data_IF_520650013629
#
_entry.id   IF_520650013629
#
_cell.length_a   1.000
_cell.length_b   1.000
_cell.length_c   1.000
_cell.angle_alpha   90.00
_cell.angle_beta   90.00
_cell.angle_gamma   90.00
#
_symmetry.space_group_name_H-M   'P 1'
#
loop_
_entity.id
_entity.type
_entity.pdbx_description
1 polymer ?
#
# COMPACT_ATOMS: atom_id res chain seq x y z
N UNK A 1 -15.69 -13.65 72.72
CA UNK A 1 -15.87 -14.48 72.68
C UNK A 1 -15.76 -15.11 71.09
N UNK A 2 -14.32 -15.83 70.88
CA UNK A 2 -14.38 -16.92 69.54
C UNK A 2 -14.72 -18.34 70.06
N UNK A 3 -14.77 -18.77 69.45
CA UNK A 3 -13.62 -19.88 68.21
C UNK A 3 -14.54 -20.01 66.69
N UNK A 4 -13.60 -20.49 66.09
CA UNK A 4 -13.16 -21.54 65.58
C UNK A 4 -12.65 -21.61 64.24
N UNK A 5 -11.50 -21.87 63.70
CA UNK A 5 -11.01 -22.24 62.33
C UNK A 5 -11.73 -23.21 61.47
N UNK A 6 -11.14 -23.43 60.50
CA UNK A 6 -11.04 -24.47 59.60
C UNK A 6 -10.60 -24.23 58.41
N UNK A 7 -9.23 -24.65 58.15
CA UNK A 7 -8.28 -24.21 56.98
C UNK A 7 -8.95 -25.84 55.90
N UNK A 8 -9.22 -24.69 54.67
CA UNK A 8 -9.58 -25.69 53.21
C UNK A 8 -7.96 -25.75 52.38
N UNK A 9 -7.77 -27.17 51.72
CA UNK A 9 -6.27 -27.45 51.09
C UNK A 9 -6.51 -26.66 49.67
N UNK A 10 -5.67 -25.91 48.80
CA UNK A 10 -5.53 -25.44 47.36
C UNK A 10 -5.86 -27.10 46.65
N UNK A 11 -6.90 -26.90 45.72
CA UNK A 11 -6.62 -27.92 44.53
C UNK A 11 -5.41 -27.65 43.49
N UNK A 12 -4.88 -28.89 43.19
CA UNK A 12 -4.62 -29.09 42.36
C UNK A 12 -4.55 -28.94 40.68
N UNK A 13 -3.80 -27.79 40.14
CA UNK A 13 -4.08 -27.71 38.77
C UNK A 13 -3.50 -28.89 37.79
N UNK A 14 -4.59 -29.40 37.09
CA UNK A 14 -4.80 -30.32 36.06
C UNK A 14 -3.64 -30.03 35.07
N UNK A 15 -2.07 -30.37 34.76
CA UNK A 15 -1.51 -30.65 33.32
C UNK A 15 -2.23 -30.90 32.37
N UNK A 16 -2.59 -30.17 31.14
CA UNK A 16 -3.32 -30.34 29.79
C UNK A 16 -1.46 -31.23 29.47
N UNK A 17 -1.76 -32.19 28.82
CA UNK A 17 -0.63 -32.70 27.99
C UNK A 17 -0.65 -32.66 26.96
N UNK A 18 -0.20 -31.70 25.94
CA UNK A 18 -0.17 -31.80 24.63
C UNK A 18 0.60 -32.77 23.63
N UNK A 19 -0.31 -33.50 23.09
CA UNK A 19 0.06 -34.95 21.95
C UNK A 19 0.38 -33.92 20.79
N UNK A 20 2.14 -34.57 20.90
CA UNK A 20 2.51 -34.51 19.69
C UNK A 20 2.06 -34.74 18.44
N UNK A 21 1.51 -34.73 17.18
CA UNK A 21 1.13 -35.17 15.97
C UNK A 21 2.17 -35.42 15.35
N UNK A 22 2.33 -36.79 15.50
CA UNK A 22 3.26 -37.27 14.56
C UNK A 22 4.04 -36.79 13.29
N UNK A 23 5.27 -37.22 12.41
CA UNK A 23 5.76 -37.30 11.30
C UNK A 23 4.74 -37.52 10.43
N UNK A 24 4.66 -36.82 9.11
CA UNK A 24 4.44 -36.95 8.02
C UNK A 24 5.56 -37.45 6.87
N UNK A 25 5.73 -39.08 6.97
CA UNK A 25 6.75 -39.54 5.57
C UNK A 25 6.20 -39.10 3.84
N UNK A 26 7.51 -38.49 3.42
CA UNK A 26 7.11 -38.31 2.52
C UNK A 26 7.97 -39.64 1.48
N UNK A 27 6.83 -39.78 0.63
CA UNK A 27 7.35 -40.92 -0.73
C UNK A 27 8.34 -40.47 -1.53
N UNK A 28 9.31 -41.18 -2.04
CA UNK A 28 10.31 -41.00 -2.78
C UNK A 28 9.93 -40.67 -4.50
N UNK A 29 10.45 -40.00 -5.08
CA UNK A 29 10.97 -40.17 -6.32
C UNK A 29 11.43 -41.52 -6.81
N UNK A 30 10.86 -41.66 -8.10
CA UNK A 30 11.41 -42.72 -9.29
C UNK A 30 10.64 -41.97 -10.31
N UNK A 31 10.87 -41.96 -11.41
CA UNK A 31 9.98 -41.93 -12.66
C UNK A 31 10.06 -40.80 -13.44
N UNK A 32 11.08 -41.17 -14.36
CA UNK A 32 10.79 -40.15 -15.92
C UNK A 32 9.87 -40.50 -16.58
N UNK A 33 9.08 -39.66 -16.97
CA UNK A 33 8.80 -39.98 -18.59
C UNK A 33 9.03 -39.50 -19.41
N UNK A 34 8.58 -40.11 -20.86
CA UNK A 34 9.29 -40.40 -22.33
C UNK A 34 9.15 -39.05 -22.96
N UNK A 35 10.13 -38.86 -23.83
CA UNK A 35 9.41 -37.75 -25.16
C UNK A 35 8.55 -38.12 -25.88
N UNK A 36 7.76 -37.25 -26.13
CA UNK A 36 6.61 -37.53 -27.32
C UNK A 36 6.93 -36.85 -28.04
N UNK A 37 7.54 -36.84 -29.31
CA UNK A 37 7.42 -36.19 -30.58
C UNK A 37 6.32 -35.52 -31.21
N UNK A 38 6.25 -34.50 -31.42
CA UNK A 38 5.14 -33.96 -32.50
C UNK A 38 5.56 -33.29 -33.52
N UNK A 39 5.44 -34.18 -34.79
CA UNK A 39 5.80 -33.66 -36.43
C UNK A 39 5.27 -32.30 -36.95
N UNK A 40 5.90 -31.94 -37.45
CA UNK A 40 6.20 -31.27 -38.65
C UNK A 40 4.97 -31.24 -39.61
N UNK A 41 4.33 -30.45 -40.02
CA UNK A 41 3.71 -30.18 -41.59
C UNK A 41 3.28 -29.16 -41.86
N UNK A 42 4.17 -28.95 -42.92
CA UNK A 42 4.52 -27.62 -43.71
C UNK A 42 3.13 -27.93 -44.78
N UNK A 43 2.54 -27.20 -45.07
CA UNK A 43 1.60 -26.99 -46.48
C UNK A 43 2.32 -25.21 -46.74
N UNK A 44 2.57 -25.67 -48.15
CA UNK A 44 3.28 -24.61 -49.44
C UNK A 44 2.08 -24.25 -49.95
N UNK A 45 2.20 -22.44 -50.52
CA UNK A 45 1.52 -21.66 -51.73
C UNK A 45 0.73 -20.91 -51.12
N UNK A 46 0.30 -19.75 -51.78
CA UNK A 46 0.61 -19.61 -53.21
C UNK A 46 1.26 -17.77 -52.78
N UNK A 47 1.28 -17.09 -54.03
CA UNK A 47 2.02 -16.03 -54.36
C UNK A 47 1.05 -15.28 -55.17
N UNK A 48 0.34 -14.12 -54.75
CA UNK A 48 0.07 -13.52 -56.26
C UNK A 48 0.05 -12.07 -55.97
N UNK A 49 0.96 -11.45 -56.87
CA UNK A 49 1.43 -10.37 -57.43
C UNK A 49 0.51 -8.91 -57.88
N UNK A 50 0.18 -8.62 -57.65
CA UNK A 50 -0.11 -7.14 -58.27
C UNK A 50 -0.07 -5.80 -57.66
N UNK A 51 1.12 -4.84 -58.90
CA UNK A 51 1.24 -4.08 -59.09
C UNK A 51 0.40 -3.07 -59.94
N UNK A 52 0.05 -1.91 -59.67
CA UNK A 52 -0.23 -0.80 -60.29
C UNK A 52 0.08 0.82 -59.65
N UNK A 53 0.29 1.72 -60.16
CA UNK A 53 0.83 3.20 -59.68
C UNK A 53 -0.61 4.04 -59.15
N UNK A 54 -0.54 5.13 -58.74
CA UNK A 54 -1.20 6.24 -58.86
C UNK A 54 -1.64 7.22 -60.05
N UNK A 55 -2.83 7.32 -60.18
CA UNK A 55 -3.34 8.41 -60.82
C UNK A 55 -3.56 9.80 -60.79
N UNK A 56 -2.65 11.20 -61.19
CA UNK A 56 -2.37 12.24 -60.90
C UNK A 56 -4.22 12.77 -61.41
N UNK A 57 -3.82 13.76 -60.87
CA UNK A 57 -5.51 14.95 -60.78
C UNK A 57 -4.88 16.43 -60.92
N UNK A 58 -5.27 16.88 -61.97
CA UNK A 58 -4.28 18.57 -62.23
C UNK A 58 -5.26 19.50 -61.78
N UNK A 59 -4.33 20.75 -61.20
CA UNK A 59 -4.49 22.22 -61.11
C UNK A 59 -5.72 22.76 -62.10
N UNK A 60 -6.66 23.47 -60.99
CA UNK A 60 -7.24 24.29 -61.58
C UNK A 60 -7.02 25.27 -60.67
N UNK A 61 -6.49 26.59 -61.57
CA UNK A 61 -6.28 27.89 -61.12
C UNK A 61 -7.27 28.97 -61.14
N UNK A 62 -8.05 30.11 -60.66
CA UNK A 62 -9.02 30.28 -60.65
C UNK A 62 -8.78 31.80 -59.79
N UNK A 63 -8.77 33.28 -60.32
CA UNK A 63 -8.25 34.35 -60.19
C UNK A 63 -9.61 34.99 -58.96
N UNK A 64 -8.74 35.60 -58.22
CA UNK A 64 -9.25 37.13 -57.69
C UNK A 64 -10.40 37.13 -57.07
N UNK A 65 -10.72 37.67 -56.18
CA UNK A 65 -11.26 39.15 -55.19
C UNK A 65 -10.55 39.13 -54.01
N UNK A 66 -10.34 40.67 -53.60
CA UNK A 66 -10.21 41.23 -52.61
C UNK A 66 -11.16 41.46 -51.95
N UNK A 67 -11.64 41.10 -51.25
CA UNK A 67 -12.43 42.22 -49.84
C UNK A 67 -11.66 42.29 -48.86
N UNK A 68 -11.16 43.24 -48.09
CA UNK A 68 -10.58 43.80 -46.65
C UNK A 68 -11.89 43.29 -45.74
N UNK A 69 -11.75 42.85 -45.43
CA UNK A 69 -12.99 42.53 -43.25
C UNK A 69 -11.84 42.63 -42.40
N UNK A 70 -11.87 43.55 -41.79
CA UNK A 70 -10.73 43.76 -40.18
C UNK A 70 -12.21 42.81 -39.56
N UNK A 71 -11.65 41.43 -38.88
CA UNK A 71 -12.37 41.10 -37.51
C UNK A 71 -10.89 40.80 -36.23
N UNK A 72 -11.12 41.37 -35.73
CA UNK A 72 -9.83 40.58 -34.43
C UNK A 72 -10.54 39.69 -34.10
N UNK A 73 -10.79 38.30 -34.11
CA UNK A 73 -10.36 37.49 -33.48
C UNK A 73 -9.42 37.70 -32.23
N UNK A 74 -10.18 38.02 -30.88
CA UNK A 74 -9.11 37.92 -29.48
C UNK A 74 -9.21 36.51 -29.99
N UNK A 75 -7.43 35.96 -29.39
CA UNK A 75 -7.07 34.60 -28.78
C UNK A 75 -7.04 34.79 -27.57
N UNK A 76 -8.65 33.96 -27.11
CA UNK A 76 -9.22 33.94 -25.49
C UNK A 76 -7.66 33.02 -25.63
N UNK A 77 -7.27 33.77 -24.24
CA UNK A 77 -6.41 33.32 -23.04
C UNK A 77 -7.00 32.11 -22.79
N UNK A 78 -6.20 30.84 -22.78
CA UNK A 78 -6.38 29.67 -22.10
C UNK A 78 -6.18 30.23 -20.59
N UNK A 79 -7.24 30.21 -19.53
CA UNK A 79 -7.09 30.32 -18.01
C UNK A 79 -6.33 28.62 -17.97
N UNK A 80 -4.99 28.91 -17.43
CA UNK A 80 -4.55 28.28 -16.83
C UNK A 80 -5.06 27.76 -15.45
N UNK A 81 -6.26 26.53 -15.18
CA UNK A 81 -6.39 26.42 -13.68
C UNK A 81 -5.57 26.42 -13.23
N UNK A 82 -5.85 26.83 -11.72
CA UNK A 82 -5.19 26.75 -10.62
C UNK A 82 -4.55 25.34 -10.72
N UNK A 83 -3.61 24.92 -9.98
CA UNK A 83 -3.21 22.93 -10.12
C UNK A 83 -4.09 23.07 -9.09
N UNK A 84 -4.74 21.50 -9.31
CA UNK A 84 -5.50 21.39 -8.07
C UNK A 84 -5.17 20.99 -6.79
N UNK A 85 -4.81 21.63 -5.46
CA UNK A 85 -4.57 21.25 -4.48
C UNK A 85 -4.41 19.47 -3.62
N UNK A 86 -3.42 19.14 -3.16
CA UNK A 86 -3.45 18.13 -2.91
C UNK A 86 -4.55 17.94 -1.77
N UNK A 87 -5.14 18.57 -0.62
CA UNK A 87 -6.29 18.25 0.08
C UNK A 87 -7.78 18.52 -1.06
N UNK A 88 -8.07 19.08 -1.97
CA UNK A 88 -8.67 18.85 -3.19
C UNK A 88 -8.76 17.44 -3.76
N UNK A 89 -7.47 16.97 -4.13
CA UNK A 89 -7.39 15.91 -4.67
C UNK A 89 -7.56 14.66 -3.77
N UNK A 90 -7.37 14.61 -2.72
CA UNK A 90 -7.72 13.67 -1.50
C UNK A 90 -9.19 13.66 -0.96
N UNK A 91 -9.82 15.01 -1.11
CA UNK A 91 -11.05 14.94 -0.95
C UNK A 91 -11.76 14.50 -2.12
N UNK A 92 -11.72 15.33 -2.86
CA UNK A 92 -12.12 14.29 -4.92
C UNK A 92 -12.69 13.17 -4.83
N UNK A 93 -11.30 12.55 -4.38
CA UNK A 93 -11.00 10.96 -4.23
C UNK A 93 -12.20 10.02 -3.01
N UNK A 94 -12.26 10.66 -2.11
CA UNK A 94 -13.18 10.20 -1.10
C UNK A 94 -14.90 10.35 -1.44
N UNK A 95 -14.73 11.77 -2.18
CA UNK A 95 -16.14 11.72 -2.49
C UNK A 95 -16.19 10.42 -3.42
N UNK A 96 -15.85 10.02 -4.42
CA UNK A 96 -16.09 9.30 -5.53
C UNK A 96 -15.74 7.76 -4.76
N UNK A 97 -14.68 7.83 -4.22
CA UNK A 97 -14.35 5.99 -3.55
C UNK A 97 -15.78 5.80 -2.62
N UNK A 98 -16.10 6.75 -1.37
CA UNK A 98 -16.05 6.56 0.02
C UNK A 98 -18.10 5.74 -0.17
N UNK A 99 -19.08 6.44 -1.45
CA UNK A 99 -20.42 5.64 -1.20
C UNK A 99 -20.15 4.26 -1.80
N UNK A 100 -19.17 3.76 -2.86
CA UNK A 100 -18.91 2.55 -3.51
C UNK A 100 -18.32 1.83 -2.10
N UNK A 101 -16.86 2.11 -1.43
CA UNK A 101 -16.85 1.28 -0.41
C UNK A 101 -17.63 1.05 0.72
N UNK A 102 -18.65 2.01 0.93
CA UNK A 102 -19.88 1.56 2.10
C UNK A 102 -20.77 0.60 0.93
N UNK A 103 -20.89 0.81 0.34
CA UNK A 103 -21.72 -0.60 -0.38
C UNK A 103 -21.33 -1.50 -0.27
N UNK A 104 -20.26 -1.81 -0.91
CA UNK A 104 -19.00 -3.30 -0.72
C UNK A 104 -19.28 -3.89 0.64
N UNK A 105 -19.06 -2.61 1.71
CA UNK A 105 -18.96 -3.36 2.95
C UNK A 105 -20.43 -3.63 3.33
N UNK A 106 -21.28 -2.86 3.18
CA UNK A 106 -23.09 -3.55 3.21
C UNK A 106 -22.99 -4.94 2.57
N UNK A 107 -22.28 -5.51 1.75
CA UNK A 107 -22.47 -6.42 1.79
C UNK A 107 -21.90 -7.83 2.51
N UNK A 108 -21.06 -6.92 3.54
CA UNK A 108 -20.96 -8.36 4.60
C UNK A 108 -21.91 -8.60 5.26
N UNK A 109 -22.32 -9.90 5.72
CA UNK A 109 -23.03 -10.54 6.60
C UNK A 109 -22.89 -9.67 8.10
N UNK A 110 -23.64 -9.71 9.13
CA UNK A 110 -23.84 -9.27 10.44
C UNK A 110 -23.43 -9.86 10.89
N UNK A 111 -22.18 -10.01 12.01
CA UNK A 111 -22.26 -8.72 12.67
C UNK A 111 -20.72 -8.24 11.85
N UNK A 112 -20.48 -8.53 10.79
CA UNK A 112 -18.93 -8.81 10.25
C UNK A 112 -19.41 -6.91 9.50
N UNK A 113 -20.28 -6.45 8.97
CA UNK A 113 -20.82 -5.14 8.71
C UNK A 113 -20.59 -4.08 9.57
N UNK A 114 -21.53 -4.32 10.94
CA UNK A 114 -20.93 -3.34 11.98
C UNK A 114 -19.77 -3.32 12.21
N UNK A 115 -18.54 -4.52 12.24
CA UNK A 115 -17.26 -4.42 12.88
C UNK A 115 -16.46 -3.85 11.90
N UNK A 116 -16.58 -3.76 10.67
CA UNK A 116 -15.81 -3.01 9.10
C UNK A 116 -16.79 -1.28 9.61
N UNK A 117 -17.53 -1.00 9.45
CA UNK A 117 -17.99 0.07 9.97
C UNK A 117 -17.22 1.03 10.90
N UNK A 118 -17.34 0.15 11.96
CA UNK A 118 -16.27 0.83 13.18
C UNK A 118 -15.46 0.67 12.72
N UNK A 119 -14.37 0.21 12.31
CA UNK A 119 -13.20 0.08 11.66
C UNK A 119 -12.90 1.56 11.25
N UNK A 120 -13.96 1.51 10.00
CA UNK A 120 -13.29 2.11 8.99
C UNK A 120 -13.97 3.68 9.80
N UNK A 121 -14.40 3.74 11.03
CA UNK A 121 -14.91 5.27 11.83
C UNK A 121 -16.11 5.91 11.16
N UNK A 122 -16.71 5.14 10.10
CA UNK A 122 -18.62 5.62 10.02
C UNK A 122 -19.20 5.13 11.19
N UNK A 123 -19.07 4.69 12.16
CA UNK A 123 -19.81 4.45 13.31
C UNK A 123 -19.46 3.96 14.73
N UNK A 124 -19.86 4.39 15.80
CA UNK A 124 -19.07 3.96 17.01
C UNK A 124 -19.14 2.80 17.57
N UNK A 125 -18.74 2.27 18.84
CA UNK A 125 -19.40 0.96 19.41
C UNK A 125 -20.54 1.09 19.66
N UNK A 126 -21.29 1.67 20.18
CA UNK A 126 -23.03 1.30 19.93
C UNK A 126 -23.83 1.45 18.70
N UNK A 127 -23.04 1.66 17.29
CA UNK A 127 -23.82 1.56 15.94
C UNK A 127 -24.06 3.01 15.55
N UNK A 128 -23.91 4.14 16.61
CA UNK A 128 -24.38 5.39 16.05
C UNK A 128 -23.39 5.96 15.02
N UNK A 129 -24.22 6.54 14.31
CA UNK A 129 -23.02 7.19 13.09
C UNK A 129 -22.47 8.10 13.45
N UNK A 130 -20.88 8.48 13.04
CA UNK A 130 -19.85 9.30 13.56
C UNK A 130 -19.32 10.06 11.93
N UNK A 131 -18.75 11.28 12.33
CA UNK A 131 -18.00 12.15 11.32
C UNK A 131 -16.79 11.82 11.30
N UNK A 132 -16.35 10.32 10.95
CA UNK A 132 -15.08 9.86 10.62
C UNK A 132 -14.25 10.28 9.49
N UNK A 133 -12.93 10.94 9.63
CA UNK A 133 -12.64 11.10 7.77
C UNK A 133 -12.02 9.95 7.04
N UNK A 134 -12.02 8.49 7.85
CA UNK A 134 -11.61 7.47 7.25
C UNK A 134 -10.43 7.07 6.79
N UNK A 135 -9.89 8.34 7.03
CA UNK A 135 -8.21 8.44 6.70
C UNK A 135 -7.58 9.56 5.78
N UNK A 136 -6.19 9.76 4.63
CA UNK A 136 -6.05 10.50 4.28
C UNK A 136 -6.51 9.94 2.50
N UNK A 137 -7.16 9.18 2.51
CA UNK A 137 -7.30 8.68 1.06
C UNK A 137 -6.58 8.65 -0.07
N UNK A 138 -5.30 8.44 0.36
CA UNK A 138 -3.85 8.35 -0.59
C UNK A 138 -3.94 7.41 -1.63
N UNK A 139 -4.40 6.27 -1.20
CA UNK A 139 -4.62 5.23 -1.87
C UNK A 139 -5.79 5.17 -3.03
N UNK A 140 -6.58 5.73 -2.89
CA UNK A 140 -7.77 5.68 -3.04
C UNK A 140 -7.34 6.68 -4.95
N UNK A 141 -6.55 8.02 -4.02
CA UNK A 141 -6.40 8.94 -4.88
C UNK A 141 -5.60 8.77 -6.22
N UNK A 142 -4.57 7.62 -5.86
CA UNK A 142 -3.75 7.23 -6.52
C UNK A 142 -4.16 6.60 -7.69
N UNK A 143 -5.28 5.63 -7.29
CA UNK A 143 -6.10 4.62 -8.34
C UNK A 143 -6.78 5.74 -9.37
N UNK A 144 -7.19 6.76 -8.48
CA UNK A 144 -8.16 7.99 -9.88
C UNK A 144 -6.91 8.08 -10.67
N UNK A 145 -6.05 8.91 -10.13
CA UNK A 145 -4.96 9.54 -10.96
C UNK A 145 -4.37 8.14 -11.82
N UNK A 146 -4.39 7.32 -11.54
CA UNK A 146 -3.58 6.44 -12.49
C UNK A 146 -4.40 6.26 -13.39
N UNK A 147 -5.98 5.95 -13.63
CA UNK A 147 -6.62 5.97 -14.86
C UNK A 147 -6.89 7.24 -15.59
N UNK A 148 -6.75 8.53 -15.05
CA UNK A 148 -6.40 9.91 -15.86
C UNK A 148 -5.48 9.69 -16.89
N UNK A 149 -3.92 9.03 -15.63
CA UNK A 149 -2.70 8.66 -16.69
C UNK A 149 -2.78 8.71 -17.66
N UNK A 150 -4.23 8.12 -18.41
CA UNK A 150 -4.50 7.68 -19.80
C UNK A 150 -5.17 7.83 -20.38
N UNK A 151 -6.04 9.11 -19.98
CA UNK A 151 -6.92 9.85 -20.56
C UNK A 151 -8.04 9.70 -19.88
N UNK A 152 -8.45 8.56 -19.49
CA UNK A 152 -9.88 8.18 -18.84
C UNK A 152 -10.24 9.20 -17.73
N UNK A 153 -11.43 9.15 -17.78
CA UNK A 153 -12.13 9.53 -16.57
C UNK A 153 -11.91 9.17 -14.96
N UNK A 154 -11.25 9.74 -13.83
CA UNK A 154 -11.05 9.04 -12.65
C UNK A 154 -12.03 8.24 -12.24
N UNK A 155 -13.01 8.16 -12.54
CA UNK A 155 -14.51 6.95 -12.14
C UNK A 155 -14.21 5.83 -12.48
N UNK A 156 -13.81 5.86 -13.72
CA UNK A 156 -12.78 4.39 -14.05
C UNK A 156 -11.80 3.65 -13.43
N UNK A 157 -11.28 4.28 -12.34
CA UNK A 157 -10.17 4.11 -11.15
C UNK A 157 -10.76 3.79 -10.42
N UNK A 158 -11.89 4.12 -9.68
CA UNK A 158 -13.05 3.96 -8.46
C UNK A 158 -13.11 2.75 -7.98
N UNK A 159 -13.86 1.50 -8.85
CA UNK A 159 -13.54 0.09 -8.41
C UNK A 159 -12.08 -0.21 -7.99
N UNK A 160 -11.01 -0.03 -8.41
CA UNK A 160 -9.73 0.37 -7.87
C UNK A 160 -9.48 1.08 -6.80
N UNK A 161 -9.71 1.84 -6.62
CA UNK A 161 -9.64 2.51 -5.47
C UNK A 161 -10.25 1.98 -3.91
N UNK A 162 -11.56 1.84 -4.24
CA UNK A 162 -12.36 0.91 -3.50
C UNK A 162 -11.67 -0.55 -3.11
N UNK A 163 -11.21 -1.56 -4.13
CA UNK A 163 -10.63 -2.91 -4.03
C UNK A 163 -9.12 -2.23 -2.79
N UNK A 164 -8.55 -1.39 -3.72
CA UNK A 164 -6.96 -1.39 -2.58
C UNK A 164 -7.30 -0.81 -1.03
N UNK A 165 -8.67 -0.05 -0.94
CA UNK A 165 -8.64 0.48 0.41
C UNK A 165 -9.34 -0.48 1.36
N UNK A 166 -10.11 -1.43 0.97
CA UNK A 166 -10.91 -2.78 1.32
C UNK A 166 -9.24 -3.32 1.73
N UNK A 167 -8.25 -4.00 0.95
CA UNK A 167 -6.61 -4.68 1.10
C UNK A 167 -6.15 -3.86 2.01
N UNK A 168 -6.23 -2.49 2.15
CA UNK A 168 -5.65 -1.77 3.73
C UNK A 168 -6.03 -1.76 4.74
N UNK A 169 -7.65 -1.90 5.06
CA UNK A 169 -8.38 -1.81 5.69
C UNK A 169 -8.04 -3.58 6.67
N UNK A 170 -8.18 -4.05 5.46
CA UNK A 170 -7.76 -5.88 5.82
C UNK A 170 -6.42 -6.01 6.90
N UNK A 171 -5.39 -5.25 6.36
CA UNK A 171 -4.28 -5.48 6.63
C UNK A 171 -4.22 -4.76 8.45
N UNK A 172 -4.84 -3.38 8.06
CA UNK A 172 -4.58 -2.68 9.68
C UNK A 172 -5.48 -3.57 10.58
N UNK A 173 -6.24 -4.15 10.49
CA UNK A 173 -7.25 -5.02 11.51
C UNK A 173 -6.56 -6.01 11.70
N UNK A 174 -5.39 -6.52 10.90
CA UNK A 174 -4.41 -7.83 11.52
C UNK A 174 -3.74 -7.40 11.72
N UNK A 175 -3.07 -6.15 11.81
CA UNK A 175 -1.92 -5.67 12.31
C UNK A 175 -2.20 -5.35 13.57
N UNK A 176 -2.99 -4.53 14.03
CA UNK A 176 -3.49 -4.00 15.03
C UNK A 176 -3.69 -5.22 16.33
N UNK A 177 -4.02 -6.78 15.86
CA UNK A 177 -4.01 -7.99 16.71
C UNK A 177 -2.71 -7.93 16.75
N UNK A 178 -2.13 -8.40 15.92
CA UNK A 178 -0.93 -8.83 15.86
C UNK A 178 -0.17 -7.97 16.89
N UNK A 179 -0.06 -6.67 16.65
CA UNK A 179 0.84 -5.86 17.44
C UNK A 179 0.61 -5.48 18.47
N UNK A 180 -0.73 -6.04 18.85
CA UNK A 180 -1.42 -6.11 20.76
C UNK A 180 -1.64 -4.25 20.70
N UNK A 181 -1.98 -3.48 19.26
CA UNK A 181 -2.10 -2.43 19.84
C UNK A 181 -3.82 -2.03 20.06
N UNK A 182 -3.77 -1.37 21.21
CA UNK A 182 -5.26 -1.43 21.74
C UNK A 182 -5.62 0.09 21.25
N UNK A 183 -5.33 0.60 20.03
CA UNK A 183 -5.71 2.24 20.18
C UNK A 183 -5.61 2.47 18.45
N UNK A 184 -5.94 3.08 17.68
CA UNK A 184 -5.98 3.30 16.53
C UNK A 184 -6.21 4.96 16.16
N UNK A 185 -5.81 5.84 15.45
CA UNK A 185 -6.56 7.28 14.93
C UNK A 185 -7.38 7.65 16.56
N UNK A 186 -6.73 7.45 17.61
CA UNK A 186 -7.04 7.76 18.76
C UNK A 186 -8.62 7.24 19.12
N UNK A 187 -9.07 5.88 18.83
CA UNK A 187 -9.94 5.24 18.99
C UNK A 187 -9.74 3.61 19.36
N UNK A 188 -10.40 3.26 20.10
CA UNK A 188 -10.40 1.27 20.57
C UNK A 188 -10.11 1.01 19.29
N UNK A 189 -8.88 -0.18 19.10
CA UNK A 189 -8.99 -0.58 18.10
C UNK A 189 -10.81 -1.70 17.81
N UNK A 190 -10.48 -2.44 17.02
CA UNK A 190 -11.77 -3.25 16.40
C UNK A 190 -11.46 -4.39 17.13
N UNK A 191 -10.26 -4.74 17.54
CA UNK A 191 -10.00 -6.63 17.78
C UNK A 191 -10.41 -5.98 20.07
N UNK A 192 -9.96 -5.38 20.20
CA UNK A 192 -10.51 -4.76 21.65
C UNK A 192 -11.48 -4.39 21.72
N UNK A 193 -12.85 -3.96 20.95
CA UNK A 193 -14.11 -3.25 21.31
C UNK A 193 -14.83 -4.88 20.90
N UNK A 194 -14.69 -5.74 19.57
CA UNK A 194 -15.64 -6.69 19.45
C UNK A 194 -14.91 -8.50 19.92
N UNK A 195 -13.33 -8.27 19.81
CA UNK A 195 -12.62 -9.37 20.24
C UNK A 195 -11.99 -10.08 18.94
N UNK A 196 -11.17 -10.19 19.17
CA UNK A 196 -9.62 -11.01 17.66
C UNK A 196 -10.37 -11.96 17.22
N UNK A 197 -10.88 -13.07 17.22
CA UNK A 197 -11.78 -13.50 15.81
C UNK A 197 -12.80 -12.64 15.30
N UNK A 198 -13.36 -11.89 15.35
CA UNK A 198 -13.62 -10.60 14.82
C UNK A 198 -12.98 -9.92 13.91
N UNK A 199 -12.12 -9.51 14.22
CA UNK A 199 -10.73 -8.45 13.64
C UNK A 199 -10.51 -9.42 12.70
N UNK A 200 -10.07 -11.04 12.45
CA UNK A 200 -9.81 -11.66 12.00
C UNK A 200 -10.81 -11.89 10.86
N UNK A 201 -11.59 -12.07 10.85
CA UNK A 201 -12.68 -12.44 9.99
C UNK A 201 -12.73 -11.58 9.40
N UNK A 202 -13.51 -10.24 9.57
CA UNK A 202 -13.49 -9.15 8.94
C UNK A 202 -12.07 -8.54 8.27
N UNK A 203 -11.06 -9.14 8.65
CA UNK A 203 -9.97 -8.81 7.57
C UNK A 203 -10.04 -9.58 6.93
N UNK A 204 -10.40 -10.89 6.84
CA UNK A 204 -10.15 -11.76 5.58
C UNK A 204 -11.84 -11.67 4.57
N UNK A 205 -13.23 -10.74 5.16
CA UNK A 205 -13.38 -10.38 4.33
C UNK A 205 -13.46 -9.35 3.57
N UNK A 206 -13.15 -8.18 4.17
CA UNK A 206 -12.41 -7.53 3.54
C UNK A 206 -11.64 -7.53 1.96
N UNK A 207 -10.54 -8.23 2.22
CA UNK A 207 -9.50 -8.62 1.62
C UNK A 207 -10.69 -9.44 0.22
N UNK A 208 -11.36 -10.54 0.42
CA UNK A 208 -12.02 -10.95 -0.58
C UNK A 208 -12.86 -9.95 -1.28
N UNK A 209 -13.60 -8.90 -0.15
CA UNK A 209 -14.77 -8.09 -1.32
C UNK A 209 -13.46 -7.11 -2.13
N UNK A 210 -12.57 -6.95 -2.12
CA UNK A 210 -11.44 -6.21 -3.10
C UNK A 210 -11.61 -6.91 -4.33
N UNK A 211 -11.31 -7.91 -4.38
CA UNK A 211 -11.49 -9.00 -5.43
C UNK A 211 -12.96 -9.04 -6.08
N UNK A 212 -13.88 -9.17 -5.17
CA UNK A 212 -14.91 -9.13 -5.90
C UNK A 212 -15.47 -7.63 -6.76
N UNK A 213 -15.20 -6.42 -6.14
CA UNK A 213 -15.39 -5.16 -6.73
C UNK A 213 -14.92 -5.07 -7.81
N UNK A 214 -13.70 -5.60 -8.06
CA UNK A 214 -13.01 -5.74 -9.39
C UNK A 214 -13.33 -6.60 -10.65
N UNK A 215 -14.10 -7.72 -10.03
CA UNK A 215 -15.10 -8.82 -10.72
C UNK A 215 -16.21 -7.50 -11.69
N UNK A 216 -16.76 -7.22 -10.32
CA UNK A 216 -18.22 -6.86 -10.54
C UNK A 216 -17.86 -5.36 -11.11
N UNK A 217 -16.76 -4.73 -11.58
CA UNK A 217 -16.83 -3.93 -12.55
C UNK A 217 -16.47 -3.85 -13.87
N UNK A 218 -16.02 -5.32 -14.36
CA UNK A 218 -16.41 -6.34 -15.59
C UNK A 218 -17.85 -6.44 -15.92
N UNK A 219 -18.73 -6.84 -14.84
CA UNK A 219 -19.91 -7.36 -14.72
C UNK A 219 -21.00 -5.90 -15.32
N UNK A 220 -20.78 -5.20 -14.82
CA UNK A 220 -21.61 -4.17 -14.98
C UNK A 220 -21.28 -2.88 -15.85
N UNK A 221 -19.98 -3.68 -16.57
CA UNK A 221 -19.86 -2.53 -17.93
C UNK A 221 -18.92 -1.76 -18.24
N UNK A 222 -18.18 -1.75 -16.99
CA UNK A 222 -17.31 -0.41 -16.50
C UNK A 222 -15.96 -0.65 -17.27
N UNK A 223 -15.10 -1.81 -17.76
CA UNK A 223 -14.18 -2.52 -17.78
C UNK A 223 -14.55 -3.49 -18.71
N UNK A 224 -13.11 -3.79 -19.36
CA UNK A 224 -13.21 -5.31 -20.29
C UNK A 224 -13.13 -6.45 -19.50
N UNK A 225 -13.52 -7.35 -19.18
CA UNK A 225 -13.11 -8.82 -18.43
C UNK A 225 -11.44 -9.38 -18.55
N UNK A 226 -10.93 -8.76 -19.18
CA UNK A 226 -9.53 -9.08 -19.37
C UNK A 226 -8.99 -7.97 -18.57
N UNK A 227 -9.07 -7.05 -18.72
CA UNK A 227 -8.70 -5.96 -17.82
C UNK A 227 -9.03 -5.92 -16.33
N UNK A 228 -10.27 -6.23 -15.93
CA UNK A 228 -11.14 -6.76 -14.77
C UNK A 228 -9.75 -8.20 -13.90
N UNK A 229 -9.38 -9.00 -14.75
CA UNK A 229 -8.43 -9.94 -14.36
C UNK A 229 -7.18 -9.43 -14.17
N UNK A 230 -6.93 -8.69 -15.53
CA UNK A 230 -5.15 -8.24 -14.61
C UNK A 230 -5.82 -7.09 -13.16
N UNK A 231 -6.40 -6.79 -12.99
CA UNK A 231 -6.87 -5.74 -12.09
C UNK A 231 -7.22 -6.32 -10.87
N UNK A 232 -7.40 -7.66 -10.82
CA UNK A 232 -7.47 -8.63 -9.52
C UNK A 232 -6.21 -9.45 -9.70
N UNK A 233 -5.44 -9.84 -10.85
CA UNK A 233 -4.08 -10.38 -10.54
C UNK A 233 -2.88 -9.05 -10.03
N UNK A 234 -2.70 -7.69 -10.19
CA UNK A 234 -2.17 -7.04 -9.61
C UNK A 234 -2.57 -6.53 -8.12
N UNK A 235 -3.73 -6.76 -7.88
CA UNK A 235 -4.08 -6.29 -6.41
C UNK A 235 -4.01 -7.48 -5.98
N UNK A 236 -3.87 -9.06 -5.96
CA UNK A 236 -4.01 -10.43 -5.14
C UNK A 236 -2.54 -10.51 -5.31
N UNK A 237 -1.67 -10.27 -5.85
CA UNK A 237 -0.09 -10.20 -6.13
C UNK A 237 0.74 -9.43 -5.28
N UNK A 238 -0.30 -7.92 -5.27
CA UNK A 238 0.01 -6.84 -4.02
C UNK A 238 -0.01 -7.59 -2.42
N UNK A 239 -1.41 -8.25 -2.29
CA UNK A 239 -1.81 -8.61 -0.81
C UNK A 239 -0.80 -9.87 -0.66
N UNK A 240 -0.38 -10.55 -1.05
CA UNK A 240 0.22 -11.56 -1.10
C UNK A 240 1.53 -10.97 -0.68
N UNK A 241 2.26 -9.97 -1.73
CA UNK A 241 3.64 -9.50 -1.19
C UNK A 241 3.30 -8.69 0.10
N UNK A 242 2.18 -8.08 0.58
CA UNK A 242 2.16 -7.11 1.71
C UNK A 242 2.05 -8.50 2.89
N UNK A 243 1.16 -9.26 2.70
CA UNK A 243 1.26 -10.74 3.86
C UNK A 243 2.96 -11.09 4.13
N UNK A 244 3.47 -11.47 2.80
CA UNK A 244 4.95 -12.05 3.23
C UNK A 244 5.66 -10.76 3.92
N UNK A 245 5.43 -9.56 3.21
CA UNK A 245 6.29 -8.64 4.28
C UNK A 245 6.07 -8.43 5.86
N UNK A 246 4.31 -8.25 6.46
CA UNK A 246 4.34 -8.88 7.48
C UNK A 246 4.85 -9.82 7.72
N UNK A 247 4.79 -10.99 7.52
CA UNK A 247 5.96 -12.48 7.97
C UNK A 247 6.97 -12.07 8.15
N UNK A 248 7.74 -11.24 7.48
CA UNK A 248 8.86 -10.87 8.27
C UNK A 248 8.83 -9.90 9.07
N UNK A 249 7.99 -9.17 8.94
CA UNK A 249 8.36 -7.96 10.02
C UNK A 249 8.26 -8.75 11.45
N UNK A 250 6.76 -9.44 11.36
CA UNK A 250 6.93 -10.31 12.91
C UNK A 250 8.04 -11.33 13.09
N UNK A 251 8.60 -11.78 11.97
CA UNK A 251 9.52 -12.52 12.43
C UNK A 251 10.65 -11.71 12.90
N UNK A 252 11.19 -10.67 12.74
CA UNK A 252 12.12 -9.46 13.17
C UNK A 252 12.38 -9.08 14.62
N UNK A 253 11.08 -9.58 15.29
CA UNK A 253 10.74 -9.17 16.91
C UNK A 253 11.66 -10.57 17.26
N UNK A 254 11.77 -11.58 16.61
CA UNK A 254 12.71 -12.75 17.05
C UNK A 254 14.22 -12.73 16.99
N UNK A 255 14.60 -11.91 16.25
CA UNK A 255 15.79 -11.64 16.14
C UNK A 255 17.11 -11.05 16.57
N UNK A 256 17.91 -10.84 16.55
CA UNK A 256 19.00 -9.85 17.51
C UNK A 256 19.17 -8.90 16.57
N UNK A 257 19.37 -9.17 15.62
CA UNK A 257 19.55 -7.45 14.69
C UNK A 257 18.82 -8.09 12.86
N UNK A 258 18.66 -7.61 12.06
CA UNK A 258 18.59 -7.54 10.56
C UNK A 258 19.29 -6.39 9.82
N UNK A 259 19.50 -6.77 8.65
CA UNK A 259 20.42 -6.23 7.60
C UNK A 259 19.50 -4.95 7.37
N UNK A 260 20.17 -4.22 6.43
CA UNK A 260 19.47 -2.89 5.90
C UNK A 260 18.66 -3.53 4.41
N UNK A 261 19.06 -4.63 3.79
CA UNK A 261 18.56 -5.14 2.37
C UNK A 261 17.26 -5.91 3.55
N UNK A 262 17.04 -6.74 4.00
CA UNK A 262 16.00 -7.34 4.75
C UNK A 262 15.21 -6.41 5.43
N UNK A 263 15.57 -5.45 5.75
CA UNK A 263 14.75 -4.40 6.33
C UNK A 263 13.66 -3.72 4.97
N UNK A 264 14.49 -3.42 3.80
CA UNK A 264 14.29 -2.84 2.66
C UNK A 264 12.96 -4.29 1.63
N UNK A 265 13.58 -4.86 2.02
CA UNK A 265 12.80 -5.85 1.47
C UNK A 265 11.34 -6.46 2.10
N UNK A 266 11.43 -6.12 3.32
CA UNK A 266 10.16 -6.04 4.52
C UNK A 266 9.16 -5.12 4.10
N UNK A 267 9.91 -3.90 3.45
CA UNK A 267 8.92 -2.62 3.45
C UNK A 267 8.88 -2.70 2.57
N UNK A 268 9.48 -2.87 1.15
CA UNK A 268 8.98 -3.25 -0.31
C UNK A 268 7.17 -4.47 -0.04
N UNK A 269 7.53 -5.38 0.79
CA UNK A 269 5.96 -6.44 0.96
C UNK A 269 5.12 -5.38 1.42
N UNK A 270 5.27 -5.11 3.11
CA UNK A 270 4.34 -4.60 3.90
C UNK A 270 3.76 -3.14 2.97
N UNK A 271 4.59 -2.68 2.68
CA UNK A 271 4.05 -1.02 2.51
C UNK A 271 3.97 -0.55 1.01
N UNK A 272 4.99 -1.12 0.07
CA UNK A 272 5.10 -0.67 -1.27
C UNK A 272 4.35 -1.02 -2.47
N UNK A 273 4.31 -2.77 -1.51
CA UNK A 273 3.44 -3.37 -2.61
C UNK A 273 2.47 -3.14 -3.00
N UNK A 274 1.22 -2.98 -2.23
CA UNK A 274 0.07 -1.58 -2.02
C UNK A 274 0.03 -0.53 -2.57
N UNK A 275 1.15 0.06 -2.42
CA UNK A 275 1.16 1.65 -2.92
C UNK A 275 1.27 1.58 -4.27
N UNK A 276 2.20 0.37 -4.83
CA UNK A 276 2.46 -0.04 -6.26
C UNK A 276 1.09 -0.65 -6.88
N UNK A 277 0.70 -1.17 -6.67
CA UNK A 277 -0.70 -1.36 -7.17
C UNK A 277 -2.08 -0.34 -7.24
N UNK A 278 -1.83 0.39 -5.99
CA UNK A 278 -2.83 1.50 -6.55
C UNK A 278 -2.39 2.80 -7.10
N UNK A 279 -0.97 2.85 -7.57
CA UNK A 279 -0.54 3.66 -8.52
C UNK A 279 -0.67 3.20 -9.78
N UNK A 280 -1.63 2.13 -10.14
CA UNK A 280 -1.42 1.13 -11.40
C UNK A 280 -3.11 0.50 -11.83
N UNK A 281 -3.58 0.30 -10.74
CA UNK A 281 -4.92 -0.47 -10.84
C UNK A 281 -6.00 0.61 -11.69
N UNK A 282 -6.11 1.62 -11.46
CA UNK A 282 -7.55 2.60 -12.66
C UNK A 282 -6.53 2.81 -14.09
N UNK A 283 -5.12 2.85 -14.23
CA UNK A 283 -4.61 2.61 -15.99
C UNK A 283 -5.15 0.85 -16.21
N UNK A 284 -4.64 0.04 -15.59
CA UNK A 284 -5.35 -1.52 -15.64
C UNK A 284 -6.26 -1.54 -16.24
N UNK A 285 -7.69 -0.83 -15.45
CA UNK A 285 -8.83 -1.11 -15.55
C UNK A 285 -9.52 0.00 -16.81
N UNK A 286 -8.78 1.09 -17.22
CA UNK A 286 -8.71 1.99 -18.06
C UNK A 286 -8.22 1.24 -19.29
N UNK A 287 -7.73 -0.37 -19.67
CA UNK A 287 -7.42 -0.63 -20.40
C UNK A 287 -5.84 -0.12 -21.06
N UNK A 288 -4.70 0.41 -20.11
CA UNK A 288 -3.23 0.68 -20.53
C UNK A 288 -2.32 -0.78 -20.58
N UNK A 289 -1.92 -0.56 -21.39
CA UNK A 289 -0.71 -1.74 -22.06
C UNK A 289 0.19 -1.65 -20.83
N UNK A 290 1.21 -3.38 -20.53
CA UNK A 290 1.89 -3.19 -19.42
C UNK A 290 3.14 -2.26 -19.20
N UNK A 291 3.54 -1.56 -20.67
CA UNK A 291 4.21 -0.54 -19.99
C UNK A 291 4.38 0.55 -19.17
N UNK A 292 2.66 1.39 -19.25
CA UNK A 292 2.53 1.92 -18.78
C UNK A 292 2.05 1.89 -17.31
N UNK A 293 1.65 0.52 -16.96
CA UNK A 293 1.03 -0.38 -16.06
C UNK A 293 2.38 -0.49 -14.78
N UNK A 294 3.48 -0.77 -15.58
CA UNK A 294 4.49 -1.44 -14.80
C UNK A 294 5.26 -0.02 -14.50
N UNK A 295 5.57 1.01 -15.28
CA UNK A 295 6.31 2.17 -15.17
C UNK A 295 5.13 2.94 -13.71
N UNK A 296 4.02 2.98 -13.48
CA UNK A 296 2.87 3.74 -12.38
C UNK A 296 3.29 2.88 -11.28
N UNK A 297 3.63 1.43 -11.88
CA UNK A 297 4.07 0.30 -10.56
C UNK A 297 4.99 0.93 -9.79
N UNK A 298 6.19 0.95 -10.86
CA UNK A 298 7.76 1.33 -10.42
C UNK A 298 7.65 2.79 -9.72
N UNK A 299 6.48 3.78 -9.79
CA UNK A 299 6.64 5.58 -8.80
C UNK A 299 5.76 4.56 -8.01
N UNK A 300 4.54 3.80 -7.46
CA UNK A 300 4.31 3.08 -6.69
C UNK A 300 4.65 2.76 -5.50
N UNK A 301 5.74 1.90 -5.93
CA UNK A 301 6.57 1.46 -5.03
C UNK A 301 7.94 1.61 -4.64
N UNK A 302 8.47 3.17 -5.56
CA UNK A 302 9.97 3.68 -4.43
C UNK A 302 9.10 4.88 -3.61
N UNK A 303 7.76 5.08 -4.20
CA UNK A 303 6.96 6.19 -3.47
C UNK A 303 6.39 5.57 -2.16
N UNK A 304 6.29 4.05 -2.12
CA UNK A 304 6.02 3.55 -1.14
C UNK A 304 7.27 3.08 0.23
N UNK A 305 8.66 3.19 -0.55
CA UNK A 305 9.73 2.84 0.42
C UNK A 305 10.38 4.25 0.88
N UNK A 306 10.10 5.24 -0.10
CA UNK A 306 9.99 6.70 0.34
C UNK A 306 9.13 6.74 1.58
N UNK A 307 8.04 6.43 1.90
CA UNK A 307 6.86 6.96 2.56
C UNK A 307 7.46 6.24 3.96
N UNK A 308 7.86 4.94 3.72
CA UNK A 308 8.19 4.05 4.80
C UNK A 308 9.59 4.22 5.54
N UNK A 309 10.08 4.77 4.42
CA UNK A 309 11.91 5.43 5.86
C UNK A 309 11.08 6.68 5.74
N UNK A 310 10.16 7.25 5.94
CA UNK A 310 9.69 8.83 6.62
C UNK A 310 8.98 8.84 7.66
N UNK A 311 8.14 7.35 7.88
CA UNK A 311 7.81 6.64 9.03
C UNK A 311 8.32 6.14 9.71
N UNK A 312 9.37 5.39 9.38
CA UNK A 312 10.60 5.28 9.93
C UNK A 312 11.28 6.29 11.19
N UNK A 313 11.62 7.19 10.58
CA UNK A 313 12.35 8.45 11.01
C UNK A 313 10.94 8.98 12.07
N UNK A 314 10.06 9.24 11.58
CA UNK A 314 9.16 10.06 12.48
C UNK A 314 8.48 9.38 13.84
N UNK A 315 8.62 7.33 13.49
CA UNK A 315 8.96 6.34 14.66
C UNK A 315 9.67 6.87 15.98
N UNK A 316 11.28 7.50 15.27
CA UNK A 316 12.24 7.39 16.00
C UNK A 316 12.13 9.15 16.67
N UNK A 317 11.79 9.74 15.47
CA UNK A 317 12.35 11.66 16.33
C UNK A 317 11.27 12.42 15.50
N UNK A 318 9.95 11.48 15.66
CA UNK A 318 8.87 12.29 15.26
C UNK A 318 8.19 12.93 16.62
N UNK A 319 7.29 14.27 16.44
CA UNK A 319 7.05 15.22 17.73
C UNK A 319 5.59 13.85 18.12
N UNK A 320 4.96 13.68 19.14
CA UNK A 320 3.97 13.06 19.49
C UNK A 320 2.26 13.79 18.88
N UNK A 321 2.20 15.22 18.08
CA UNK A 321 1.26 15.95 17.62
C UNK A 321 1.35 15.75 16.74
N UNK A 322 2.33 15.73 15.59
CA UNK A 322 2.07 15.03 14.50
C UNK A 322 2.06 13.44 13.96
N UNK A 323 2.84 12.89 14.81
CA UNK A 323 2.44 11.20 14.87
C UNK A 323 1.36 10.35 15.54
N UNK A 324 0.90 11.02 16.56
CA UNK A 324 0.05 11.06 16.99
C UNK A 324 0.18 9.26 17.85
N UNK A 325 1.68 9.17 18.28
CA UNK A 325 2.15 8.34 18.68
C UNK A 325 2.69 8.79 19.99
N UNK A 326 3.43 7.98 21.00
CA UNK A 326 4.45 8.04 21.68
C UNK A 326 5.40 8.38 21.36
N UNK A 327 6.72 9.81 21.72
CA UNK A 327 7.60 10.12 21.84
C UNK A 327 8.85 8.95 22.07
N UNK A 328 9.40 8.40 20.56
CA UNK A 328 9.95 6.97 20.51
C UNK A 328 9.28 5.88 20.32
N UNK A 329 8.09 5.85 20.06
CA UNK A 329 7.12 4.25 19.87
C UNK A 329 7.78 3.69 19.36
N UNK A 330 8.74 3.46 18.10
CA UNK A 330 9.56 2.23 17.60
C UNK A 330 10.73 1.41 18.58
N UNK A 331 11.33 2.49 18.97
CA UNK A 331 12.34 2.28 20.17
C UNK A 331 12.08 1.56 21.30
N UNK A 332 10.71 2.01 21.61
CA UNK A 332 9.85 1.24 23.10
C UNK A 332 9.61 -0.19 22.17
N UNK A 333 9.09 -0.12 21.40
CA UNK A 333 8.50 -1.74 20.61
C UNK A 333 10.09 -2.46 20.60
N UNK A 334 10.94 -2.03 20.60
CA UNK A 334 12.17 -2.25 19.59
C UNK A 334 12.22 -2.74 18.58
N UNK A 335 11.46 -2.07 17.75
CA UNK A 335 11.01 -2.59 16.19
C UNK A 335 12.80 -2.06 15.25
N UNK A 336 12.86 -3.14 14.78
CA UNK A 336 14.01 -3.37 13.52
C UNK A 336 13.81 -2.26 12.35
N UNK A 337 14.06 -1.02 12.13
CA UNK A 337 13.04 0.41 11.57
C UNK A 337 14.40 0.49 10.95
N UNK A 338 14.28 1.02 9.58
CA UNK A 338 15.45 1.20 8.64
C UNK A 338 16.73 2.31 9.61
N UNK A 339 16.32 2.79 10.55
CA UNK A 339 17.24 3.65 10.81
C UNK A 339 18.40 3.16 11.91
N UNK A 340 17.59 1.50 12.66
CA UNK A 340 18.53 0.87 13.42
C UNK A 340 19.00 -0.02 12.42
N UNK A 341 18.33 -0.43 11.64
CA UNK A 341 19.21 -1.31 10.84
C UNK A 341 20.46 -0.52 10.07
N UNK A 342 20.25 0.51 9.24
CA UNK A 342 21.52 1.26 9.08
C UNK A 342 22.78 1.79 10.10
N UNK A 343 22.07 2.02 11.63
CA UNK A 343 23.24 2.46 12.24
C UNK A 343 23.54 0.98 13.00
N UNK A 344 23.48 -0.01 13.08
CA UNK A 344 23.98 -1.35 12.98
C UNK A 344 24.88 -1.51 12.52
N UNK A 345 24.75 -1.33 11.12
CA UNK A 345 25.60 -1.72 9.75
C UNK A 345 26.65 -0.72 9.27
N UNK A 346 26.73 0.57 10.13
CA UNK A 346 28.32 1.31 10.34
C UNK A 346 29.55 0.12 10.76
N UNK A 347 29.02 -0.12 12.14
CA UNK A 347 29.99 -1.15 12.82
C UNK A 347 30.68 -0.31 13.32
N UNK A 348 31.10 0.85 13.77
CA UNK A 348 31.64 1.91 14.81
C UNK A 348 31.30 2.26 15.99
N UNK A 349 32.09 2.71 16.77
CA UNK A 349 31.80 2.89 18.17
C UNK A 349 30.17 3.32 18.77
N UNK A 350 30.08 3.72 17.88
CA UNK A 350 28.04 3.93 18.21
C UNK A 350 27.14 2.89 18.23
N UNK A 351 27.51 1.89 16.63
CA UNK A 351 26.69 1.05 16.37
C UNK A 351 27.18 0.06 17.33
N UNK A 352 28.28 -0.19 17.84
CA UNK A 352 28.84 -1.76 19.20
C UNK A 352 27.68 -1.49 20.19
N UNK A 353 28.12 0.13 20.83
CA UNK A 353 27.26 0.22 21.80
C UNK A 353 25.47 0.39 21.91
N UNK A 354 24.99 0.68 20.63
CA UNK A 354 23.84 0.10 19.99
C UNK A 354 23.20 -1.01 20.44
N UNK A 355 24.31 -2.10 19.63
CA UNK A 355 24.14 -4.05 19.80
C UNK A 355 24.17 -4.31 20.72
N UNK A 356 24.89 -4.15 21.54
CA UNK A 356 25.15 -3.97 23.24
C UNK A 356 24.02 -3.76 24.15
N UNK A 357 23.28 -2.81 23.92
CA UNK A 357 21.62 -1.99 24.52
C UNK A 357 20.89 -2.96 23.75
N UNK A 358 20.68 -3.50 22.55
CA UNK A 358 19.53 -4.17 22.09
C UNK A 358 19.63 -5.72 22.59
N UNK A 359 21.39 -6.12 22.52
CA UNK A 359 21.25 -7.78 22.91
C UNK A 359 21.26 -7.60 24.54
N UNK A 360 20.95 -6.79 25.47
CA UNK A 360 20.86 -6.84 27.26
C UNK A 360 18.98 -7.21 27.12
N UNK A 361 19.07 -8.07 27.67
CA UNK A 361 17.36 -8.84 27.76
C UNK A 361 16.52 -7.94 29.20
N UNK A 362 17.55 -7.25 29.91
CA UNK A 362 17.52 -6.33 30.79
C UNK A 362 16.32 -5.07 30.77
N UNK A 363 16.79 -5.09 29.41
CA UNK A 363 16.11 -4.23 28.95
C UNK A 363 14.71 -3.61 27.67
N UNK A 364 14.24 -5.12 28.19
CA UNK A 364 12.80 -5.84 27.84
C UNK A 364 11.78 -5.65 29.14
N UNK A 365 12.06 -4.82 29.51
CA UNK A 365 11.09 -3.89 30.69
C UNK A 365 11.03 -2.64 29.86
N UNK A 366 9.56 -1.94 31.10
CA UNK A 366 9.74 -0.76 31.06
C UNK A 366 10.75 0.70 30.53
N UNK A 367 11.31 0.83 29.57
CA UNK A 367 12.66 1.47 29.63
C UNK A 367 11.85 2.92 29.83
N UNK A 368 12.58 3.92 30.29
CA UNK A 368 12.54 5.50 30.58
C UNK A 368 13.09 6.31 29.57
N UNK A 369 12.36 7.40 29.96
CA UNK A 369 12.84 8.50 28.47
C UNK A 369 14.44 8.66 27.93
N UNK A 370 14.97 8.58 29.54
CA UNK A 370 16.16 8.93 29.54
C UNK A 370 16.85 7.27 28.36
N UNK A 371 16.83 6.40 28.57
CA UNK A 371 17.24 5.31 28.12
C UNK A 371 17.11 5.80 26.48
N UNK A 372 15.57 5.61 26.18
CA UNK A 372 15.14 5.88 24.80
C UNK A 372 15.66 7.12 24.19
N UNK A 373 15.98 8.16 24.99
CA UNK A 373 16.72 8.76 23.92
C UNK A 373 18.23 9.32 24.05
N UNK A 374 18.64 8.42 24.92
CA UNK A 374 20.28 7.54 24.73
C UNK A 374 20.38 6.74 23.75
N UNK A 375 19.43 6.14 23.16
CA UNK A 375 19.27 5.23 22.61
C UNK A 375 18.97 5.74 20.68
N UNK A 376 18.37 6.65 20.78
CA UNK A 376 18.27 7.71 19.51
C UNK A 376 19.09 8.46 19.52
N UNK A 377 20.15 8.61 20.26
CA UNK A 377 21.25 9.62 20.14
C UNK A 377 22.38 8.83 19.69
N UNK A 378 22.30 7.67 19.90
CA UNK A 378 23.36 6.51 19.61
C UNK A 378 23.01 5.77 17.84
N UNK A 379 22.01 6.39 17.53
CA UNK A 379 21.45 5.74 15.79
C UNK A 379 21.63 7.21 14.99
N UNK A 380 21.67 8.11 15.86
CA UNK A 380 21.88 8.97 15.03
C UNK A 380 24.10 9.24 14.61
N UNK A 381 24.77 9.30 16.20
CA UNK A 381 25.74 9.12 16.03
C UNK A 381 25.95 8.02 14.54
N UNK A 382 25.53 7.13 14.65
CA UNK A 382 26.45 6.19 13.82
C UNK A 382 25.52 6.02 12.61
N UNK A 383 25.23 7.30 11.83
CA UNK A 383 24.60 7.54 10.52
C UNK A 383 23.24 7.31 10.43
N UNK A 384 22.55 6.42 11.33
CA UNK A 384 21.65 5.86 10.37
C UNK A 384 20.02 6.32 10.28
N UNK A 385 20.09 7.54 11.10
CA UNK A 385 19.11 8.65 10.70
C UNK A 385 19.47 9.46 9.28
N UNK A 386 20.62 10.05 9.14
CA UNK A 386 21.19 10.40 7.84
C UNK A 386 20.93 9.57 6.47
N UNK A 387 21.40 8.10 7.11
CA UNK A 387 21.39 7.02 6.10
C UNK A 387 19.69 7.18 5.62
N UNK A 388 18.71 7.29 6.51
CA UNK A 388 17.58 6.88 6.26
C UNK A 388 16.91 8.41 5.29
N UNK A 389 17.40 9.24 5.85
CA UNK A 389 16.76 10.28 4.94
C UNK A 389 17.27 10.36 3.41
N UNK A 390 18.70 10.09 3.42
CA UNK A 390 19.61 9.70 2.19
C UNK A 390 18.58 8.75 1.43
N UNK A 391 18.19 7.99 1.59
CA UNK A 391 17.27 6.93 0.94
C UNK A 391 15.62 7.19 0.61
N UNK A 392 15.52 7.68 1.85
CA UNK A 392 13.71 8.28 1.62
C UNK A 392 14.16 9.46 0.45
N UNK A 393 15.05 10.19 0.06
CA UNK A 393 14.93 11.00 -0.78
C UNK A 393 15.90 10.19 -2.48
N UNK A 394 16.57 9.41 -2.07
CA UNK A 394 16.79 8.54 -3.40
C UNK A 394 15.53 7.80 -3.80
N UNK A 395 14.50 7.19 -3.11
CA UNK A 395 13.45 6.53 -3.61
C UNK A 395 12.55 7.51 -4.16
N UNK A 396 12.10 8.68 -3.10
CA UNK A 396 11.47 9.97 -3.75
C UNK A 396 11.68 10.08 -4.97
N UNK A 397 12.86 10.22 -5.83
CA UNK A 397 13.68 10.78 -6.83
C UNK A 397 13.26 9.71 -7.84
N UNK A 398 13.48 8.72 -7.27
CA UNK A 398 13.45 7.41 -8.53
C UNK A 398 11.99 7.02 -8.57
N UNK A 399 10.98 7.38 -7.58
CA UNK A 399 9.83 7.72 -8.11
C UNK A 399 9.28 8.31 -9.48
N UNK A 400 9.77 9.87 -9.36
CA UNK A 400 9.22 10.64 -9.75
C UNK A 400 9.87 10.31 -11.18
N UNK A 401 10.67 9.96 -11.52
CA UNK A 401 11.58 9.62 -12.70
C UNK A 401 10.91 8.45 -13.63
N UNK A 402 10.24 7.62 -12.52
CA UNK A 402 9.02 6.57 -13.29
C UNK A 402 8.17 7.02 -13.98
N UNK A 403 7.69 8.62 -13.98
CA UNK A 403 6.67 9.02 -14.33
C UNK A 403 7.15 9.23 -16.32
N UNK A 404 8.71 9.31 -16.67
CA UNK A 404 8.47 10.26 -17.62
C UNK A 404 8.34 8.90 -18.36
N UNK A 405 8.13 7.44 -18.12
CA UNK A 405 7.94 6.82 -19.24
C UNK A 405 6.67 6.71 -19.51
N UNK A 406 5.86 7.52 -19.19
CA UNK A 406 4.16 7.39 -19.18
C UNK A 406 3.47 8.79 -19.61
N UNK A 407 2.78 8.22 -20.68
CA UNK A 407 2.20 9.38 -21.50
C UNK A 407 0.85 10.26 -21.20
N UNK A 408 1.25 10.96 -20.27
CA UNK A 408 -0.25 11.52 -19.12
C UNK A 408 -0.17 13.28 -19.59
N UNK A 409 -0.58 14.36 -19.64
CA UNK A 409 -1.17 15.26 -19.43
C UNK A 409 -0.02 16.22 -17.98
N UNK A 410 0.54 16.96 -18.35
CA UNK A 410 1.04 18.03 -17.10
C UNK A 410 0.75 17.66 -16.39
N UNK A 411 -0.64 18.30 -16.68
CA UNK A 411 -1.83 18.67 -15.14
C UNK A 411 -1.44 16.94 -14.02
N UNK A 412 -2.15 16.09 -14.70
CA UNK A 412 -2.24 15.03 -14.53
C UNK A 412 -0.72 14.37 -13.43
N UNK A 413 0.35 14.93 -14.80
CA UNK A 413 1.64 14.80 -13.63
C UNK A 413 2.25 15.58 -12.74
N UNK A 414 1.69 16.49 -13.06
CA UNK A 414 1.93 18.02 -11.22
C UNK A 414 1.26 16.71 -10.27
N UNK A 415 0.28 16.69 -10.02
CA UNK A 415 -0.69 16.16 -9.53
C UNK A 415 0.19 14.63 -8.80
N UNK A 416 0.76 13.70 -9.43
CA UNK A 416 1.33 12.94 -9.02
C UNK A 416 2.82 13.44 -8.22
N UNK A 417 3.64 14.15 -8.82
CA UNK A 417 4.42 14.99 -7.95
C UNK A 417 4.16 15.50 -6.96
N UNK A 418 2.80 16.46 -6.95
CA UNK A 418 2.31 16.76 -5.57
C UNK A 418 2.35 15.98 -4.54
N UNK A 419 1.62 14.92 -4.90
CA UNK A 419 1.08 14.01 -3.96
C UNK A 419 2.26 13.09 -3.77
N UNK A 420 3.33 12.97 -4.13
CA UNK A 420 4.61 12.43 -3.82
C UNK A 420 5.02 13.35 -2.75
N UNK A 421 5.56 14.50 -2.98
CA UNK A 421 5.82 15.51 -1.91
C UNK A 421 4.94 15.21 -0.60
N UNK A 422 3.86 15.74 -1.06
CA UNK A 422 2.82 15.34 0.04
C UNK A 422 3.17 13.94 1.12
N UNK A 423 3.53 12.93 0.42
CA UNK A 423 3.73 12.28 1.26
C UNK A 423 4.83 11.81 2.03
N UNK A 424 6.32 12.41 1.45
CA UNK A 424 7.20 12.34 2.05
C UNK A 424 7.58 13.70 2.98
N UNK A 425 7.01 14.98 2.64
CA UNK A 425 7.36 16.18 3.29
C UNK A 425 6.41 16.07 4.90
N UNK A 426 6.20 15.10 5.41
CA UNK A 426 5.42 14.68 6.31
C UNK A 426 6.35 14.98 7.73
N UNK A 427 7.71 15.64 7.30
CA UNK A 427 8.50 15.85 8.58
C UNK A 427 8.08 17.49 9.49
N UNK A 428 7.44 18.26 8.98
CA UNK A 428 6.76 19.74 9.40
C UNK A 428 6.04 19.33 10.00
#
# INVERSE_FOLDING_TARGET
VTPGAAAGEPARAGGRTVKRIGGIDRPGRSGRPDTVGIGTTRSDTSRTDSTRPPRAVRHHEGEGTHVESRTGFAVGGTAHAEPVSVPELLARSRTLCTPPLRAAVARLAAPMDTVAAYHFGWIDRDGTPVAGDGGKAVRPALALLSAQATGAAPEVGVPGGVAVELVHNFSLLHDDLMDGDETRRHRATAWTVFGPAQAILVGDALATLGTEVLLDAAVNGGTSPTDAARAVRLLTTATRRLIDGQAMDVAFEQRDSVTVAECLEMEAGKTAALLAAASAIGAVLAGADDKVSDSLQRYGHHLGLAFQAVDDLLGIWGATEVTGKPHWGDLRQRKKSLPVAAALAEGGPASRRLAEQLADPKGRGEEGEPELAARAALIEQAGGRAWTQEEARRQHTTALAALDEVPMSDEVREHFVALAEFVVVRER
#
